data_IF_648980719459
#
_entry.id   IF_648980719459
#
_cell.length_a   1.000
_cell.length_b   1.000
_cell.length_c   1.000
_cell.angle_alpha   90.00
_cell.angle_beta   90.00
_cell.angle_gamma   90.00
#
_symmetry.space_group_name_H-M   'P 1'
#
loop_
_entity.id
_entity.type
_entity.pdbx_description
1 polymer ?
#
# COMPACT_ATOMS: atom_id res chain seq x y z
N UNK A 1 -1.95 3.93 39.48
CA UNK A 1 -1.03 4.65 38.68
C UNK A 1 0.57 4.05 38.75
N UNK A 2 1.01 3.42 37.45
CA UNK A 2 1.81 2.71 37.44
C UNK A 2 2.73 3.42 36.46
N UNK A 3 4.26 4.29 36.56
CA UNK A 3 4.75 5.56 36.11
C UNK A 3 5.91 4.18 35.15
N UNK A 4 5.70 3.32 34.68
CA UNK A 4 6.67 2.69 33.96
C UNK A 4 6.48 2.66 32.60
N UNK A 5 5.21 2.59 32.22
CA UNK A 5 4.76 2.81 30.77
C UNK A 5 4.65 1.42 29.86
N UNK A 6 4.71 0.32 30.31
CA UNK A 6 4.82 -0.92 29.48
C UNK A 6 3.17 -0.99 29.55
N UNK A 7 2.52 -0.98 28.19
CA UNK A 7 1.27 -1.61 27.90
C UNK A 7 0.97 -2.86 28.47
N UNK A 8 -0.20 -3.21 29.93
CA UNK A 8 0.54 -4.60 29.83
C UNK A 8 -0.85 -5.40 28.74
N UNK A 9 -0.18 -6.22 27.92
CA UNK A 9 -0.67 -6.78 26.73
C UNK A 9 -1.17 -8.01 27.49
N UNK A 10 -1.61 -9.23 26.75
CA UNK A 10 -2.79 -8.67 25.74
C UNK A 10 -3.98 -7.51 26.06
N UNK A 11 -4.53 -6.78 25.55
CA UNK A 11 -5.18 -6.21 25.61
C UNK A 11 -6.17 -5.60 24.50
N UNK A 12 -7.25 -4.56 24.56
CA UNK A 12 -8.24 -4.93 23.35
C UNK A 12 -7.58 -3.46 22.97
N UNK A 13 -7.79 -3.24 21.76
CA UNK A 13 -8.07 -1.92 21.22
C UNK A 13 -8.44 -1.40 21.74
N UNK A 14 -7.99 0.39 22.02
CA UNK A 14 -8.56 1.71 22.45
C UNK A 14 -10.06 2.10 21.83
N UNK A 15 -11.30 2.80 22.10
CA UNK A 15 -11.96 3.55 20.71
C UNK A 15 -10.91 4.60 20.22
N UNK A 16 -10.33 5.36 20.74
CA UNK A 16 -9.17 5.71 19.84
C UNK A 16 -8.40 5.06 18.33
N UNK A 17 -8.34 3.85 18.59
CA UNK A 17 -7.49 3.10 17.61
C UNK A 17 -8.37 2.53 16.83
N UNK A 18 -9.53 1.83 17.82
CA UNK A 18 -10.73 1.09 16.45
C UNK A 18 -10.58 2.50 15.41
N UNK A 19 -11.62 3.87 16.30
CA UNK A 19 -11.82 4.65 15.04
C UNK A 19 -10.57 5.09 14.09
N UNK A 20 -9.23 5.31 14.54
CA UNK A 20 -8.18 5.30 13.21
C UNK A 20 -7.96 4.00 12.42
N UNK A 21 -8.26 3.05 13.32
CA UNK A 21 -8.14 1.79 11.84
C UNK A 21 -9.24 1.88 11.11
N UNK A 22 -10.56 2.06 11.22
CA UNK A 22 -12.19 2.26 10.86
C UNK A 22 -11.56 3.09 9.74
N UNK A 23 -10.74 3.97 10.02
CA UNK A 23 -11.15 5.64 8.99
C UNK A 23 -10.10 4.91 7.71
N UNK A 24 -9.30 4.21 8.27
CA UNK A 24 -8.48 3.20 7.14
C UNK A 24 -9.65 2.47 6.05
N UNK A 25 -10.38 1.97 6.75
CA UNK A 25 -11.62 0.90 6.21
C UNK A 25 -12.65 0.90 6.10
N UNK A 26 -13.26 0.95 4.79
CA UNK A 26 -14.89 1.91 4.61
C UNK A 26 -15.57 0.20 4.61
N UNK A 27 -17.33 1.02 5.17
CA UNK A 27 -17.73 -0.39 5.97
C UNK A 27 -18.62 -0.92 4.50
N UNK A 28 -18.73 -0.08 3.29
CA UNK A 28 -19.15 -0.28 2.18
C UNK A 28 -18.56 -1.67 1.25
N UNK A 29 -17.24 -1.53 1.54
CA UNK A 29 -16.33 -2.45 0.60
C UNK A 29 -16.45 -3.14 1.35
N UNK A 30 -16.25 -4.59 0.51
CA UNK A 30 -16.39 -6.15 0.98
C UNK A 30 -15.00 -6.71 2.02
N UNK A 31 -14.04 -6.51 1.36
CA UNK A 31 -12.74 -6.98 1.56
C UNK A 31 -11.95 -5.76 2.86
N UNK A 32 -12.51 -4.37 2.89
CA UNK A 32 -11.92 -3.91 3.96
C UNK A 32 -13.17 -3.68 5.60
N UNK A 33 -14.32 -4.26 5.13
CA UNK A 33 -14.99 -4.65 6.13
C UNK A 33 -15.28 -5.95 6.64
N UNK A 34 -14.41 -7.19 5.85
CA UNK A 34 -14.01 -8.12 6.78
C UNK A 34 -12.72 -7.99 7.71
N UNK A 35 -11.94 -7.22 7.43
CA UNK A 35 -11.03 -6.53 7.97
C UNK A 35 -11.41 -5.71 9.37
N UNK A 36 -12.45 -4.87 9.24
CA UNK A 36 -12.96 -3.75 10.31
C UNK A 36 -13.42 -5.46 11.42
N UNK A 37 -14.11 -6.57 10.97
CA UNK A 37 -14.69 -7.56 12.01
C UNK A 37 -13.67 -8.32 12.33
N UNK A 38 -12.67 -8.53 11.64
CA UNK A 38 -11.56 -9.00 12.00
C UNK A 38 -10.28 -8.79 12.90
N UNK A 39 -10.05 -7.61 12.97
CA UNK A 39 -9.29 -6.64 14.11
C UNK A 39 -10.26 -6.84 15.07
N UNK A 40 -11.38 -6.13 15.23
CA UNK A 40 -12.50 -5.93 16.78
C UNK A 40 -12.20 -7.43 17.42
N UNK A 41 -12.22 -8.91 17.06
CA UNK A 41 -12.32 -10.08 17.49
C UNK A 41 -10.53 -10.32 17.99
N UNK A 42 -9.69 -10.05 17.46
CA UNK A 42 -8.56 -9.56 17.93
C UNK A 42 -7.71 -8.47 19.29
N UNK A 43 -7.03 -9.19 19.51
CA UNK A 43 -6.49 -8.28 21.08
C UNK A 43 -4.60 -8.35 20.47
N UNK A 44 -4.23 -6.92 21.37
CA UNK A 44 -3.04 -6.38 21.09
C UNK A 44 -2.24 -7.47 22.09
N UNK A 45 -1.12 -8.21 21.28
CA UNK A 45 -0.58 -9.54 22.22
C UNK A 45 0.70 -8.67 22.46
N UNK A 46 0.92 -7.50 21.50
CA UNK A 46 2.18 -7.02 21.62
C UNK A 46 3.09 -5.76 21.03
N UNK A 47 4.39 -5.21 20.98
CA UNK A 47 4.79 -4.43 20.06
C UNK A 47 5.18 -5.00 18.84
N UNK A 48 5.04 -4.16 17.81
CA UNK A 48 5.98 -4.62 16.42
C UNK A 48 7.73 -4.18 16.41
N UNK A 49 7.99 -4.13 15.61
CA UNK A 49 9.51 -3.86 15.09
C UNK A 49 9.50 -2.55 15.64
N UNK A 50 8.99 -2.13 15.29
CA UNK A 50 9.45 -0.46 14.81
C UNK A 50 9.35 0.50 16.70
N UNK A 51 8.81 -0.66 17.25
CA UNK A 51 8.75 -0.06 19.23
C UNK A 51 7.20 0.61 18.63
N UNK A 52 7.33 1.70 20.29
CA UNK A 52 5.82 2.47 20.00
C UNK A 52 5.27 3.15 19.30
N UNK A 53 3.60 2.95 19.50
CA UNK A 53 3.29 2.99 17.81
C UNK A 53 3.19 1.99 16.92
N UNK A 54 3.47 1.07 17.19
CA UNK A 54 3.55 -0.16 16.17
C UNK A 54 3.35 -1.32 16.91
N UNK A 55 1.73 -1.79 16.52
CA UNK A 55 1.68 -3.32 17.51
C UNK A 55 1.33 -4.24 17.02
N UNK A 56 0.88 -5.16 17.00
CA UNK A 56 0.65 -6.86 16.65
C UNK A 56 -0.89 -7.18 17.00
N UNK A 57 -1.96 -7.49 16.35
CA UNK A 57 -2.64 -7.83 16.71
C UNK A 57 -3.11 -9.38 16.68
N UNK A 58 -3.49 -10.88 17.46
CA UNK A 58 -3.63 -11.60 17.66
C UNK A 58 -4.31 -12.57 18.74
N UNK A 59 -4.37 -13.48 19.03
CA UNK A 59 -5.17 -14.33 20.10
C UNK A 59 -5.15 -13.92 21.33
N UNK A 60 -5.61 -14.60 22.31
CA UNK A 60 -5.35 -14.21 23.96
C UNK A 60 -4.13 -15.43 24.09
N UNK A 61 -2.92 -15.57 24.45
CA UNK A 61 -1.51 -16.41 24.43
C UNK A 61 -0.65 -16.64 23.35
N UNK A 62 -1.32 -15.61 22.35
CA UNK A 62 -0.03 -15.63 21.10
C UNK A 62 0.80 -14.24 21.41
N UNK A 63 2.14 -14.95 20.92
CA UNK A 63 3.84 -14.11 21.48
C UNK A 63 3.49 -13.10 19.40
N UNK A 64 3.90 -11.93 19.76
CA UNK A 64 4.08 -11.59 18.94
C UNK A 64 5.23 -12.50 17.61
N UNK A 65 5.01 -12.78 16.37
CA UNK A 65 5.78 -13.59 15.71
C UNK A 65 6.42 -12.32 14.71
N UNK A 66 7.76 -11.79 15.25
CA UNK A 66 8.89 -11.16 14.63
C UNK A 66 9.50 -11.47 13.74
N UNK A 67 9.26 -12.85 13.18
CA UNK A 67 10.67 -13.51 12.60
C UNK A 67 10.33 -12.84 11.05
N UNK A 68 9.68 -12.88 10.67
CA UNK A 68 8.86 -11.33 9.30
C UNK A 68 9.46 -10.28 9.51
N UNK A 69 10.11 -9.41 8.26
CA UNK A 69 9.52 -8.47 8.11
C UNK A 69 8.45 -7.88 7.98
N UNK A 70 7.70 -6.55 8.16
CA UNK A 70 6.57 -6.60 8.33
C UNK A 70 5.73 -6.86 6.93
N UNK A 71 4.46 -7.37 7.06
CA UNK A 71 3.77 -8.05 5.38
C UNK A 71 3.54 -6.88 4.94
N UNK A 72 2.76 -6.61 3.56
CA UNK A 72 2.71 -5.82 2.86
C UNK A 72 1.43 -5.07 3.95
N UNK A 73 1.30 -3.81 3.17
CA UNK A 73 0.87 -2.97 3.58
C UNK A 73 -0.87 -3.00 2.94
N UNK A 74 -1.89 -3.55 3.66
CA UNK A 74 -2.89 -3.56 3.37
C UNK A 74 -3.97 -1.98 2.98
N UNK A 75 -3.89 -1.35 3.99
CA UNK A 75 -4.57 0.32 4.14
C UNK A 75 -3.52 1.08 4.74
N UNK A 76 -3.72 2.33 4.61
CA UNK A 76 -2.99 3.41 4.71
C UNK A 76 -3.65 4.67 4.87
N UNK A 77 -3.30 5.61 5.42
CA UNK A 77 -3.90 6.75 5.11
C UNK A 77 -3.37 7.43 6.38
N UNK A 78 -3.86 8.94 6.69
CA UNK A 78 -3.45 10.20 7.25
C UNK A 78 -4.68 10.93 7.90
N UNK A 79 -4.91 10.90 9.25
CA UNK A 79 -6.19 11.49 9.72
C UNK A 79 -5.70 13.10 10.06
N UNK A 80 -6.16 13.90 9.88
CA UNK A 80 -6.28 15.50 10.59
C UNK A 80 -6.78 15.09 11.60
N UNK A 81 -6.15 16.19 12.56
CA UNK A 81 -6.69 16.30 13.99
C UNK A 81 -6.67 17.86 13.82
N UNK A 82 -7.05 18.54 15.22
CA UNK A 82 -6.87 20.03 14.90
C UNK A 82 -5.70 20.51 15.12
N UNK A 83 -4.61 19.85 16.18
CA UNK A 83 -3.37 20.04 16.64
C UNK A 83 -2.52 19.14 16.43
N UNK A 84 -2.82 17.93 15.03
CA UNK A 84 -1.63 16.80 14.98
C UNK A 84 -2.42 16.43 13.57
N UNK A 85 -1.69 15.83 13.02
CA UNK A 85 -1.04 14.65 11.77
C UNK A 85 -0.78 13.09 12.36
N UNK A 86 -2.00 12.40 11.86
CA UNK A 86 -1.34 11.03 12.13
C UNK A 86 -1.91 9.83 11.40
N UNK A 87 -0.63 9.46 11.13
CA UNK A 87 -0.06 8.59 9.87
C UNK A 87 -0.35 6.88 10.56
N UNK A 88 -1.55 6.66 10.03
CA UNK A 88 -2.45 4.81 9.94
C UNK A 88 -1.88 4.01 9.21
N UNK A 89 -1.53 2.88 9.22
CA UNK A 89 -0.96 1.98 8.97
C UNK A 89 -1.37 0.58 8.60
N UNK A 90 -2.16 -0.22 8.10
CA UNK A 90 -2.49 -1.38 8.20
C UNK A 90 -1.97 -2.68 7.41
N UNK A 91 -1.17 -3.77 7.99
CA UNK A 91 -0.88 -4.71 7.41
C UNK A 91 -1.68 -6.05 6.80
N UNK A 92 -1.09 -6.52 6.00
CA UNK A 92 -2.05 -8.32 5.65
C UNK A 92 -1.68 -9.22 6.50
N UNK A 93 -2.71 -9.53 7.08
CA UNK A 93 -2.84 -11.22 7.72
C UNK A 93 -1.88 -12.09 7.47
N UNK A 94 -1.14 -12.74 8.50
CA UNK A 94 -0.62 -13.62 8.21
C UNK A 94 -0.42 -14.40 10.10
N UNK A 95 -0.65 -15.99 10.02
CA UNK A 95 -0.64 -16.79 10.71
C UNK A 95 -1.70 -16.04 11.94
N UNK A 96 -2.80 -15.50 11.63
CA UNK A 96 -3.74 -15.06 12.14
C UNK A 96 -3.47 -13.83 13.08
N UNK A 97 -2.46 -13.35 12.38
CA UNK A 97 -1.84 -11.77 13.41
C UNK A 97 -1.86 -10.85 12.45
N UNK A 98 -2.07 -9.55 12.98
CA UNK A 98 -2.14 -8.32 11.68
C UNK A 98 -1.13 -7.63 12.46
N UNK A 99 -0.25 -6.90 12.10
CA UNK A 99 0.85 -5.60 12.31
C UNK A 99 -0.23 -4.37 12.01
N UNK A 100 -0.14 -3.39 12.90
CA UNK A 100 -0.48 -2.21 12.26
C UNK A 100 0.27 -0.64 13.45
N UNK A 101 0.21 0.54 12.58
CA UNK A 101 0.38 1.31 12.98
C UNK A 101 0.37 2.91 13.23
N UNK A 102 -0.01 3.65 14.10
CA UNK A 102 -0.35 4.34 14.39
C UNK A 102 0.73 5.53 15.55
N UNK A 103 1.03 6.64 14.08
CA UNK A 103 1.95 7.32 14.50
C UNK A 103 1.61 8.90 14.64
N UNK A 104 1.70 10.16 15.60
CA UNK A 104 1.76 11.33 15.30
C UNK A 104 3.17 11.53 14.32
N UNK A 105 2.46 12.26 13.29
CA UNK A 105 3.75 12.90 11.94
C UNK A 105 3.62 14.29 11.83
N UNK A 106 3.33 15.11 13.05
CA UNK A 106 2.84 16.41 12.95
C UNK A 106 2.04 16.40 14.32
N UNK A 107 2.63 17.63 15.35
CA UNK A 107 1.94 18.56 15.99
C UNK A 107 1.74 17.58 17.82
N UNK A 108 0.71 17.57 17.97
CA UNK A 108 0.64 17.29 19.68
C UNK A 108 0.47 15.95 19.43
N UNK A 109 0.41 15.38 20.89
CA UNK A 109 -0.59 14.19 21.00
C UNK A 109 -2.43 14.09 21.18
N UNK A 110 -3.07 13.19 20.52
CA UNK A 110 -4.05 12.92 20.58
C UNK A 110 -4.61 12.15 21.19
N UNK A 111 -5.58 12.80 21.79
CA UNK A 111 -6.50 11.81 22.90
C UNK A 111 -8.12 11.63 22.35
N UNK A 112 -9.11 11.01 23.05
CA UNK A 112 -9.96 10.33 22.66
C UNK A 112 -11.69 11.84 22.11
N UNK A 113 -10.82 12.88 22.69
CA UNK A 113 -11.66 14.24 22.84
C UNK A 113 -10.72 15.09 21.55
N UNK A 114 -10.25 14.58 21.09
CA UNK A 114 -9.43 15.02 19.96
C UNK A 114 -10.28 15.53 18.81
N UNK A 115 -10.78 16.57 17.80
CA UNK A 115 -11.49 16.87 16.27
C UNK A 115 -10.72 16.36 15.80
N UNK A 116 -11.14 15.50 14.86
CA UNK A 116 -11.07 15.55 13.94
C UNK A 116 -11.44 15.95 12.24
N UNK A 117 -10.58 17.70 12.20
CA UNK A 117 -10.91 18.13 10.98
C UNK A 117 -10.73 17.87 9.29
N UNK A 118 -9.94 16.09 8.89
CA UNK A 118 -10.29 15.78 7.96
C UNK A 118 -9.24 14.64 7.65
N UNK A 119 -8.72 14.11 6.55
CA UNK A 119 -8.18 13.06 6.50
C UNK A 119 -7.63 12.38 5.40
N UNK A 120 -7.19 11.73 4.28
CA UNK A 120 -7.23 10.84 3.12
C UNK A 120 -6.73 9.20 4.25
N UNK A 121 -7.32 8.27 2.84
CA UNK A 121 -6.65 6.99 2.76
C UNK A 121 -6.52 6.97 1.21
N UNK A 122 -5.80 5.72 0.85
CA UNK A 122 -5.95 4.97 -0.70
C UNK A 122 -7.13 3.90 -0.44
N UNK A 123 -7.99 3.33 0.67
CA UNK A 123 -8.64 2.36 0.22
C UNK A 123 -10.27 3.02 -0.15
N UNK A 124 -10.35 4.71 -0.30
CA UNK A 124 -11.22 5.16 -0.90
C UNK A 124 -10.97 5.55 -2.36
N UNK A 125 -9.91 5.55 -2.33
CA UNK A 125 -9.60 5.91 -3.98
C UNK A 125 -10.18 5.50 -5.35
N UNK A 126 -10.77 5.77 -6.06
CA UNK A 126 -11.58 5.24 -7.31
C UNK A 126 -10.52 5.47 -8.49
N UNK A 127 -10.65 4.38 -9.86
CA UNK A 127 -10.28 4.92 -11.42
C UNK A 127 -11.37 6.20 -11.27
N UNK A 128 -10.28 7.32 -11.85
CA UNK A 128 -10.49 8.85 -12.10
C UNK A 128 -10.61 9.82 -11.22
N UNK A 129 -10.81 9.26 -9.96
CA UNK A 129 -10.28 9.77 -8.60
C UNK A 129 -8.98 10.82 -9.25
N UNK A 130 -8.89 12.20 -8.45
CA UNK A 130 -7.33 12.60 -8.13
C UNK A 130 -6.68 12.07 -6.60
N UNK A 131 -5.47 12.39 -6.66
CA UNK A 131 -4.66 11.57 -5.76
C UNK A 131 -5.64 11.40 -4.19
N UNK A 132 -5.73 10.76 -3.32
CA UNK A 132 -6.35 11.10 -1.81
C UNK A 132 -5.81 11.92 -1.47
N UNK A 133 -4.16 11.98 -1.49
CA UNK A 133 -2.97 12.81 -0.22
C UNK A 133 -2.95 14.15 -1.05
N UNK A 134 -3.08 14.54 -2.24
CA UNK A 134 -2.73 15.74 -2.40
C UNK A 134 -3.82 16.20 -3.96
N UNK A 135 -4.30 15.89 -3.82
CA UNK A 135 -6.00 16.14 -4.90
C UNK A 135 -5.02 16.43 -6.45
N UNK A 136 -3.62 15.64 -6.54
CA UNK A 136 -3.31 16.10 -8.09
C UNK A 136 -3.51 14.41 -8.80
N UNK A 137 -3.77 15.15 -10.05
CA UNK A 137 -3.80 14.08 -11.35
C UNK A 137 -2.51 12.87 -10.80
N UNK A 138 -3.38 11.82 -11.20
CA UNK A 138 -3.10 10.62 -11.56
C UNK A 138 -2.53 10.20 -12.89
N UNK A 139 -1.26 9.13 -13.04
CA UNK A 139 -1.02 8.33 -13.74
C UNK A 139 -1.65 7.22 -13.80
N UNK A 140 -2.26 6.79 -14.55
CA UNK A 140 -3.23 5.37 -14.52
C UNK A 140 -2.77 4.21 -15.42
N UNK A 141 -2.45 3.13 -15.47
CA UNK A 141 -2.11 2.17 -16.54
C UNK A 141 -2.20 1.31 -16.31
N UNK A 142 -3.64 0.29 -17.33
CA UNK A 142 -4.63 -0.63 -17.35
C UNK A 142 -3.54 -1.90 -17.47
N UNK A 143 -3.57 -2.51 -16.60
CA UNK A 143 -3.21 -3.65 -16.52
C UNK A 143 -3.44 -4.86 -17.10
N UNK A 144 -4.67 -5.09 -17.41
CA UNK A 144 -5.53 -5.98 -17.59
C UNK A 144 -6.00 -5.38 -19.16
N UNK A 145 -6.60 -6.33 -20.05
CA UNK A 145 -7.10 -6.43 -21.81
C UNK A 145 -8.13 -5.61 -21.30
N UNK A 146 -8.98 -6.35 -20.40
CA UNK A 146 -10.34 -5.60 -20.07
C UNK A 146 -10.13 -4.06 -19.15
N UNK A 147 -10.71 -2.90 -19.70
CA UNK A 147 -10.32 -1.94 -18.76
C UNK A 147 -11.38 -1.71 -17.95
N UNK A 148 -10.06 -0.86 -16.83
CA UNK A 148 -10.67 -0.81 -15.42
C UNK A 148 -10.49 -2.28 -14.27
N UNK A 149 -10.67 -3.61 -14.94
CA UNK A 149 -10.69 -4.75 -14.14
C UNK A 149 -9.16 -4.61 -13.58
N UNK A 150 -8.03 -4.19 -13.87
CA UNK A 150 -6.89 -3.69 -12.87
C UNK A 150 -6.17 -2.30 -13.47
N UNK A 151 -5.69 -1.63 -12.85
CA UNK A 151 -5.15 -0.19 -12.87
C UNK A 151 -3.81 -0.42 -11.99
N UNK A 152 -2.77 0.11 -12.47
CA UNK A 152 -1.78 0.31 -11.92
C UNK A 152 -1.66 2.31 -11.85
N UNK A 153 -1.77 2.56 -10.65
CA UNK A 153 -1.72 3.69 -10.11
C UNK A 153 -0.27 4.76 -9.57
N UNK A 154 -0.23 5.41 -10.59
CA UNK A 154 1.18 6.17 -9.80
C UNK A 154 0.93 7.28 -9.70
N UNK A 155 1.28 8.49 -8.54
CA UNK A 155 1.30 9.52 -8.14
C UNK A 155 2.64 10.09 -8.34
N UNK A 156 3.07 11.32 -9.21
CA UNK A 156 4.00 12.15 -9.51
C UNK A 156 4.42 12.57 -7.97
N UNK A 157 3.86 13.19 -6.90
CA UNK A 157 4.11 14.32 -5.73
C UNK A 157 4.48 13.67 -4.74
N UNK A 158 3.23 12.36 -4.27
CA UNK A 158 3.84 11.54 -2.93
C UNK A 158 4.56 9.93 -3.29
N UNK A 159 5.28 9.79 -4.63
CA UNK A 159 6.08 9.16 -5.19
C UNK A 159 5.38 8.00 -4.76
N UNK A 160 4.10 7.64 -4.91
CA UNK A 160 3.66 6.13 -4.34
C UNK A 160 3.06 5.84 -5.97
N UNK A 161 2.80 3.99 -5.14
CA UNK A 161 2.50 3.26 -6.53
C UNK A 161 1.46 2.29 -5.77
N UNK A 162 0.31 2.32 -6.21
CA UNK A 162 -0.96 1.18 -6.01
C UNK A 162 -1.65 0.41 -7.21
N UNK A 163 -2.25 -0.99 -7.03
CA UNK A 163 -2.91 -1.58 -8.13
C UNK A 163 -4.41 -1.25 -7.49
N UNK A 164 -4.83 -0.75 -8.22
CA UNK A 164 -6.57 -1.05 -7.98
C UNK A 164 -7.50 -2.05 -8.59
N UNK A 165 -7.77 -3.58 -7.97
CA UNK A 165 -8.39 -4.26 -8.53
C UNK A 165 -10.37 -4.03 -8.37
N UNK A 166 -10.75 -4.27 -9.59
CA UNK A 166 -12.50 -3.55 -9.68
C UNK A 166 -12.99 -4.64 -9.07
N UNK A 167 -12.62 -6.04 -9.01
CA UNK A 167 -13.86 -6.89 -8.70
C UNK A 167 -13.83 -7.49 -7.24
N UNK A 168 -13.13 -6.13 -6.26
CA UNK A 168 -12.69 -6.42 -4.90
C UNK A 168 -13.03 -4.89 -4.64
N UNK A 169 -12.81 -3.75 -5.34
CA UNK A 169 -12.91 -2.56 -5.33
C UNK A 169 -11.38 -2.19 -4.26
N UNK A 170 -10.49 -2.88 -4.38
CA UNK A 170 -9.48 -2.94 -3.15
C UNK A 170 -7.82 -2.34 -4.18
N UNK A 171 -7.35 -1.33 -3.30
CA UNK A 171 -6.59 -0.65 -3.79
C UNK A 171 -5.11 -1.19 -2.89
N UNK A 172 -4.49 -2.16 -3.40
CA UNK A 172 -3.13 -2.70 -3.54
C UNK A 172 -2.07 -1.64 -3.69
N UNK A 173 -1.05 -1.23 -1.76
CA UNK A 173 -0.11 -0.55 -1.75
C UNK A 173 0.94 -1.38 -2.46
N UNK A 174 1.74 -0.74 -3.62
CA UNK A 174 2.78 -0.99 -3.79
C UNK A 174 4.36 -0.41 -3.52
N UNK A 175 5.23 -1.17 -2.50
CA UNK A 175 6.38 -0.90 -2.00
C UNK A 175 7.57 -0.37 -3.47
N UNK A 176 7.74 1.00 -3.31
CA UNK A 176 8.01 1.70 -4.43
C UNK A 176 9.49 1.90 -5.11
N UNK A 177 10.30 1.41 -4.15
CA UNK A 177 11.68 0.78 -4.17
C UNK A 177 11.45 -0.27 -5.59
N UNK A 178 11.09 -1.15 -4.76
CA UNK A 178 11.01 -2.46 -5.42
C UNK A 178 9.69 -2.71 -6.65
N UNK A 179 9.47 -1.81 -6.64
CA UNK A 179 8.68 -1.50 -8.24
C UNK A 179 9.64 -0.71 -9.12
N UNK A 180 9.89 0.18 -8.65
CA UNK A 180 11.06 1.37 -9.14
C UNK A 180 12.17 -0.01 -10.18
N UNK A 181 13.01 -0.46 -9.12
CA UNK A 181 13.84 -1.36 -9.75
C UNK A 181 13.63 -2.45 -11.22
N UNK A 182 12.18 -2.52 -11.10
CA UNK A 182 11.93 -3.60 -12.17
C UNK A 182 11.73 -3.16 -13.32
N UNK A 183 10.90 -1.42 -12.91
CA UNK A 183 10.79 -0.77 -13.82
C UNK A 183 12.00 0.04 -14.67
N UNK A 184 13.38 -0.22 -14.03
CA UNK A 184 14.50 0.41 -14.78
C UNK A 184 15.07 -1.13 -15.25
N UNK A 185 14.89 -1.64 -14.52
CA UNK A 185 15.73 -3.48 -15.24
C UNK A 185 15.11 -3.60 -16.67
N UNK A 186 14.30 -3.14 -17.17
CA UNK A 186 13.50 -3.45 -18.35
C UNK A 186 13.87 -2.48 -19.34
N UNK A 187 14.70 -0.78 -19.02
CA UNK A 187 14.83 0.48 -19.54
C UNK A 187 16.04 0.38 -19.68
N UNK A 188 16.94 0.46 -20.86
CA UNK A 188 18.41 0.12 -21.06
C UNK A 188 19.13 2.09 -21.16
N UNK A 189 17.88 2.82 -21.46
CA UNK A 189 18.27 4.00 -21.33
C UNK A 189 18.18 5.08 -20.11
N UNK A 190 18.57 4.29 -18.97
CA UNK A 190 18.52 5.08 -17.69
C UNK A 190 20.07 4.50 -17.08
N UNK A 191 21.14 5.42 -17.03
CA UNK A 191 22.17 5.55 -16.68
C UNK A 191 22.21 5.19 -15.25
N UNK A 192 22.25 3.65 -14.26
CA UNK A 192 22.34 3.20 -13.04
C UNK A 192 23.56 3.32 -12.29
N UNK A 193 24.45 3.70 -12.74
CA UNK A 193 25.73 3.86 -12.49
C UNK A 193 25.73 5.06 -11.34
N UNK A 194 24.80 5.91 -11.41
CA UNK A 194 24.42 7.29 -10.52
C UNK A 194 23.29 6.99 -9.08
N UNK A 195 22.62 5.79 -8.78
CA UNK A 195 21.97 5.34 -8.41
C UNK A 195 20.79 5.59 -8.54
N UNK A 196 19.50 5.14 -7.77
CA UNK A 196 18.23 4.94 -8.21
C UNK A 196 17.60 6.86 -7.75
N UNK A 197 17.98 7.96 -9.19
CA UNK A 197 16.95 8.99 -8.65
C UNK A 197 15.48 9.20 -8.48
N UNK A 198 14.69 8.55 -7.51
CA UNK A 198 13.49 8.26 -7.56
C UNK A 198 12.45 9.90 -7.58
N UNK A 199 13.07 10.98 -7.49
CA UNK A 199 12.82 11.96 -7.81
C UNK A 199 12.80 12.27 -9.47
N UNK A 200 13.21 11.82 -10.18
CA UNK A 200 13.83 12.09 -11.88
C UNK A 200 12.84 10.91 -12.27
N UNK A 201 12.43 9.68 -11.98
CA UNK A 201 11.58 8.45 -12.47
C UNK A 201 10.29 9.39 -12.35
N UNK A 202 9.87 9.63 -11.11
CA UNK A 202 8.22 10.13 -11.07
C UNK A 202 8.29 11.78 -11.49
N UNK A 203 9.39 12.73 -12.16
CA UNK A 203 9.37 13.85 -13.03
C UNK A 203 8.83 13.43 -13.79
N UNK A 204 9.31 12.46 -14.61
CA UNK A 204 9.46 11.30 -15.72
C UNK A 204 8.47 10.54 -16.17
N UNK A 205 7.59 10.42 -15.48
CA UNK A 205 6.65 9.21 -15.43
C UNK A 205 6.60 8.93 -16.89
N UNK A 206 5.78 9.66 -18.07
CA UNK A 206 5.41 9.95 -18.89
C UNK A 206 7.19 9.63 -20.22
N UNK A 207 7.64 9.10 -19.79
CA UNK A 207 9.15 8.52 -20.86
C UNK A 207 8.69 7.29 -21.00
N UNK A 208 8.14 6.55 -19.92
CA UNK A 208 7.81 5.14 -20.21
C UNK A 208 6.32 5.02 -20.48
N UNK A 209 6.38 3.71 -20.88
CA UNK A 209 5.06 3.28 -22.16
C UNK A 209 4.78 2.66 -21.08
N UNK A 210 3.38 2.21 -21.12
CA UNK A 210 2.04 1.18 -20.33
C UNK A 210 2.84 0.13 -20.42
N UNK A 211 3.17 -0.28 -21.61
CA UNK A 211 4.08 -1.88 -21.51
C UNK A 211 5.57 -2.04 -20.47
N UNK A 212 6.06 -0.92 -20.22
CA UNK A 212 7.04 -1.03 -19.58
C UNK A 212 6.63 -1.10 -17.75
N UNK A 213 5.61 -0.59 -17.16
CA UNK A 213 4.93 -0.77 -16.22
C UNK A 213 4.18 -1.92 -16.39
N UNK A 214 3.38 -2.42 -17.15
CA UNK A 214 3.17 -4.09 -17.26
C UNK A 214 4.13 -4.87 -17.07
N UNK A 215 5.31 -4.75 -17.80
CA UNK A 215 6.14 -5.70 -17.59
C UNK A 215 7.00 -5.75 -16.02
N UNK A 216 7.06 -4.40 -15.70
CA UNK A 216 7.91 -3.72 -14.19
C UNK A 216 6.74 -5.08 -13.37
N UNK A 217 5.51 -4.77 -13.16
CA UNK A 217 4.32 -5.20 -12.60
C UNK A 217 4.60 -6.83 -12.56
N UNK A 218 4.71 -7.36 -13.02
CA UNK A 218 4.77 -9.03 -13.63
C UNK A 218 5.80 -9.12 -12.89
N UNK A 219 7.08 -8.58 -13.16
CA UNK A 219 8.16 -9.14 -12.86
C UNK A 219 8.52 -8.59 -10.74
N UNK A 220 8.09 -7.86 -10.95
CA UNK A 220 7.70 -7.32 -9.21
C UNK A 220 6.39 -8.36 -8.53
N UNK A 221 6.17 -9.17 -9.17
CA UNK A 221 4.41 -10.14 -8.35
C UNK A 221 5.17 -11.74 -8.43
N UNK A 222 6.20 -11.82 -9.99
CA UNK A 222 7.07 -13.07 -9.33
C UNK A 222 7.82 -12.66 -8.20
N UNK A 223 8.49 -12.09 -7.56
CA UNK A 223 9.42 -12.08 -6.70
C UNK A 223 8.61 -12.10 -5.22
N UNK A 224 7.31 -11.22 -5.41
CA UNK A 224 6.89 -11.10 -4.01
C UNK A 224 5.08 -11.47 -3.73
N UNK A 225 4.78 -11.93 -5.04
CA UNK A 225 3.81 -13.13 -4.90
C UNK A 225 2.09 -12.53 -4.46
N UNK A 226 2.64 -11.09 -4.76
CA UNK A 226 1.11 -10.34 -3.74
C UNK A 226 -0.19 -9.90 -4.14
N UNK A 227 0.19 -9.77 -5.78
CA UNK A 227 -1.28 -9.89 -6.36
C UNK A 227 -1.76 -11.19 -7.44
N UNK A 228 -2.77 -11.69 -7.76
CA UNK A 228 -3.27 -12.87 -8.27
C UNK A 228 -3.86 -12.37 -9.71
N UNK A 229 -2.16 -12.12 -10.22
CA UNK A 229 -2.59 -11.94 -11.91
C UNK A 229 -2.99 -13.31 -12.63
N UNK A 230 -2.42 -14.49 -12.02
CA UNK A 230 -3.00 -15.81 -13.30
C UNK A 230 -4.39 -15.46 -13.43
N UNK A 231 -5.55 -14.72 -12.99
CA UNK A 231 -7.03 -14.94 -13.13
C UNK A 231 -7.40 -13.85 -14.02
N UNK A 232 -6.51 -13.06 -14.20
CA UNK A 232 -6.65 -11.98 -15.55
C UNK A 232 -5.66 -12.04 -17.14
N UNK A 233 -6.54 -11.68 -17.85
CA UNK A 233 -5.51 -11.65 -19.30
C UNK A 233 -4.71 -10.03 -19.20
N UNK A 234 -3.89 -10.38 -18.85
CA UNK A 234 -2.72 -9.34 -19.57
C UNK A 234 -2.53 -8.44 -20.38
N UNK A 235 -2.49 -7.46 -20.53
CA UNK A 235 -2.83 -6.48 -22.16
C UNK A 235 -1.25 -6.80 -22.47
N UNK A 236 -1.63 -7.48 -23.61
CA UNK A 236 -0.43 -7.63 -24.70
C UNK A 236 0.57 -6.30 -24.43
N UNK A 237 1.85 -7.45 -24.31
CA UNK A 237 2.98 -6.49 -24.54
C UNK A 237 3.61 -6.16 -25.88
N UNK A 238 2.88 -5.21 -26.57
CA UNK A 238 3.32 -5.15 -28.09
C UNK A 238 4.67 -4.78 -27.70
N UNK A 239 5.89 -6.19 -28.48
CA UNK A 239 7.47 -5.73 -28.42
C UNK A 239 7.30 -5.61 -29.76
N UNK A 240 7.83 -4.97 -30.35
CA UNK A 240 8.35 -4.29 -31.31
C UNK A 240 9.21 -5.56 -31.97
N UNK A 241 8.58 -6.12 -32.87
CA UNK A 241 9.14 -7.60 -34.03
C UNK A 241 10.62 -6.72 -34.45
N UNK A 242 12.10 -7.47 -34.40
CA UNK A 242 12.78 -7.07 -34.87
C UNK A 242 12.77 -7.29 -36.00
N UNK A 243 13.25 -6.00 -36.94
CA UNK A 243 13.43 -6.32 -38.46
C UNK A 243 14.09 -7.56 -38.96
N UNK A 244 15.50 -8.20 -38.36
CA UNK A 244 15.98 -9.45 -38.20
C UNK A 244 15.31 -10.15 -38.19
N UNK A 245 14.41 -10.69 -37.47
CA UNK A 245 13.12 -11.90 -37.33
C UNK A 245 12.35 -11.99 -38.85
N UNK A 246 12.50 -11.24 -39.68
CA UNK A 246 12.01 -10.97 -40.80
C UNK A 246 13.23 -11.62 -42.04
N UNK A 247 14.79 -11.50 -41.82
CA UNK A 247 15.40 -11.57 -42.62
C UNK A 247 15.69 -13.52 -42.38
N UNK A 248 15.54 -14.10 -41.13
CA UNK A 248 16.09 -14.89 -41.23
C UNK A 248 14.62 -16.43 -40.58
N UNK A 249 13.38 -16.31 -41.75
CA UNK A 249 12.13 -16.41 -42.35
C UNK A 249 12.68 -16.91 -43.56
N UNK A 250 13.70 -17.77 -44.29
CA UNK A 250 13.32 -17.85 -45.84
C UNK A 250 13.75 -18.88 -46.05
#
# INVERSE_FOLDING_TARGET
MNLNGQAEFPRKLTALEIEQLNFLLPENIDVYNKYRIRIKSLYVIGQGRLGEGNYILGKIGDVPDLSYSSLPVFASGQIVYEDAKVQVTLHEEFDEQIEFSINIIAGDNVSEDSKVTGGWTYSTWKPGDKSPFTGDELRTVNIAEKKNEMLLVLSKVNHSIWLYEDAKQYNHIIPVTNFINELLRGNTSIDRTKGINMNYIFDNLNKFKDGDFVKALVQYNKQWHKVNLSKIELKPIKEKASLFSKIFRK
#
